data_IF_393126694939
#
_entry.id   IF_393126694939
#
_cell.length_a   1.000
_cell.length_b   1.000
_cell.length_c   1.000
_cell.angle_alpha   90.00
_cell.angle_beta   90.00
_cell.angle_gamma   90.00
#
_symmetry.space_group_name_H-M   'P 1'
#
loop_
_entity.id
_entity.type
_entity.pdbx_description
1 polymer ?
#
# COMPACT_ATOMS: atom_id res chain seq x y z
N UNK A 1 60.53 33.79 72.61
CA UNK A 1 59.16 34.94 72.38
C UNK A 1 59.47 34.17 71.09
N UNK A 2 58.17 33.25 70.10
CA UNK A 2 58.31 32.82 68.80
C UNK A 2 56.97 33.06 68.26
N UNK A 3 56.99 34.16 67.60
CA UNK A 3 55.11 34.11 66.85
C UNK A 3 55.05 33.56 66.20
N UNK A 4 54.21 32.59 65.97
CA UNK A 4 53.48 31.45 65.39
C UNK A 4 52.86 32.42 63.81
N UNK A 5 52.85 32.05 62.55
CA UNK A 5 51.84 32.90 61.43
C UNK A 5 51.12 31.67 61.18
N UNK A 6 50.08 31.61 61.55
CA UNK A 6 48.89 30.81 60.62
C UNK A 6 48.90 31.17 59.06
N UNK A 7 48.79 30.57 57.84
CA UNK A 7 48.80 30.48 56.47
C UNK A 7 47.28 30.09 56.51
N UNK A 8 46.37 30.54 56.17
CA UNK A 8 45.11 29.99 55.43
C UNK A 8 45.17 30.03 53.92
N UNK A 9 44.98 28.39 53.66
CA UNK A 9 45.12 28.23 52.16
C UNK A 9 43.48 28.09 51.92
N UNK A 10 42.98 29.17 51.20
CA UNK A 10 42.01 28.77 50.76
C UNK A 10 41.98 27.71 49.43
N UNK A 11 41.22 26.62 49.64
CA UNK A 11 40.98 25.23 48.02
C UNK A 11 40.25 26.28 47.42
N UNK A 12 40.01 26.64 46.06
CA UNK A 12 39.18 26.89 45.18
C UNK A 12 39.29 25.31 44.46
N UNK A 13 37.87 24.74 44.92
CA UNK A 13 37.01 23.55 44.24
C UNK A 13 36.66 24.18 42.88
N UNK A 14 37.14 23.82 41.83
CA UNK A 14 36.76 23.88 40.84
C UNK A 14 35.79 22.25 40.14
N UNK A 15 34.28 23.12 40.39
CA UNK A 15 33.84 21.72 39.48
C UNK A 15 33.79 21.93 37.82
N UNK A 16 34.56 20.95 37.49
CA UNK A 16 34.03 20.48 35.99
C UNK A 16 33.05 19.69 35.85
N UNK A 17 31.99 20.57 35.10
CA UNK A 17 30.75 20.15 34.85
C UNK A 17 31.14 19.12 33.73
N UNK A 18 31.08 18.00 33.73
CA UNK A 18 31.34 16.91 32.50
C UNK A 18 30.18 17.53 31.76
N UNK A 19 30.24 17.98 30.80
CA UNK A 19 29.50 17.86 29.59
C UNK A 19 29.76 16.77 28.56
N UNK A 20 28.87 15.91 29.01
CA UNK A 20 28.80 14.50 28.43
C UNK A 20 28.67 15.31 26.62
N UNK A 21 29.46 15.07 26.21
CA UNK A 21 29.33 15.05 24.76
C UNK A 21 28.18 14.11 24.24
N UNK A 22 27.17 14.00 24.20
CA UNK A 22 26.05 12.93 23.54
C UNK A 22 26.99 13.11 22.09
N UNK A 23 27.31 12.05 21.52
CA UNK A 23 27.63 11.52 20.38
C UNK A 23 26.59 11.58 19.58
N UNK A 24 26.49 12.71 18.76
CA UNK A 24 25.35 12.76 17.45
C UNK A 24 24.42 11.22 17.23
N UNK A 25 23.59 10.85 17.15
CA UNK A 25 22.97 9.87 16.79
C UNK A 25 22.91 9.95 14.98
N UNK A 26 23.75 9.22 14.87
CA UNK A 26 23.76 9.08 12.66
C UNK A 26 22.40 8.05 12.29
N UNK A 27 21.40 8.67 12.25
CA UNK A 27 20.00 7.88 11.88
C UNK A 27 20.44 7.30 10.32
N UNK A 28 19.72 6.31 10.16
CA UNK A 28 19.75 6.21 8.70
C UNK A 28 18.15 5.01 8.37
N UNK A 29 17.47 6.42 7.51
CA UNK A 29 16.36 6.23 7.04
C UNK A 29 16.22 6.02 5.55
N UNK A 30 15.56 4.44 5.59
CA UNK A 30 15.00 4.24 3.84
C UNK A 30 14.07 4.73 3.62
N UNK A 31 13.51 5.00 2.58
CA UNK A 31 12.62 5.53 2.22
C UNK A 31 12.42 5.21 1.20
N UNK A 32 11.20 5.25 -0.31
CA UNK A 32 11.15 5.47 -1.05
C UNK A 32 11.75 6.68 -1.95
N UNK A 33 11.93 6.17 -3.55
CA UNK A 33 12.51 6.94 -4.38
C UNK A 33 11.11 8.20 -4.79
N UNK A 34 9.89 7.93 -4.63
CA UNK A 34 9.42 8.94 -4.39
C UNK A 34 8.61 9.99 -3.54
N UNK A 35 8.80 9.27 -2.85
CA UNK A 35 9.28 10.02 -1.14
C UNK A 35 10.52 10.95 -0.92
N UNK A 36 11.95 10.55 -1.68
CA UNK A 36 12.67 10.85 -0.96
C UNK A 36 12.96 12.58 -0.66
N UNK A 37 12.31 13.35 -1.47
CA UNK A 37 12.50 15.05 -1.69
C UNK A 37 11.84 15.04 -0.01
N UNK A 38 10.51 14.95 0.29
CA UNK A 38 9.91 14.71 1.25
C UNK A 38 9.95 13.98 2.84
N UNK A 39 11.04 13.01 2.35
CA UNK A 39 11.84 12.51 4.02
C UNK A 39 13.25 13.24 4.24
N UNK A 40 13.79 14.14 3.08
CA UNK A 40 14.80 15.18 3.26
C UNK A 40 14.32 16.15 4.24
N UNK A 41 13.26 16.72 3.39
CA UNK A 41 12.22 17.83 4.32
C UNK A 41 12.26 17.84 5.42
N UNK A 42 11.32 16.26 6.11
CA UNK A 42 10.51 16.03 7.10
C UNK A 42 12.40 15.70 8.38
N UNK A 43 13.28 15.26 7.93
CA UNK A 43 14.76 14.72 8.20
C UNK A 43 14.93 15.85 9.12
N UNK A 44 14.80 17.06 8.15
CA UNK A 44 15.38 18.61 8.00
C UNK A 44 15.14 19.15 9.39
N UNK A 45 13.81 19.39 9.68
CA UNK A 45 12.34 19.49 10.40
C UNK A 45 12.64 19.11 11.95
N UNK A 46 12.77 17.69 11.60
CA UNK A 46 13.07 16.71 12.77
C UNK A 46 14.61 16.83 13.40
N UNK A 47 15.28 16.94 12.47
CA UNK A 47 16.67 17.63 13.35
C UNK A 47 16.85 19.01 13.99
N UNK A 48 16.16 20.32 13.71
CA UNK A 48 15.79 21.31 14.19
C UNK A 48 15.58 20.75 15.53
N UNK A 49 14.42 20.33 15.88
CA UNK A 49 13.88 20.13 17.23
C UNK A 49 14.97 19.01 17.86
N UNK A 50 15.68 18.17 17.52
CA UNK A 50 16.53 17.58 18.42
C UNK A 50 18.30 17.60 17.77
N UNK A 51 18.68 18.51 18.05
CA UNK A 51 19.65 19.08 17.46
C UNK A 51 21.56 17.72 17.45
N UNK A 52 20.79 17.05 18.73
CA UNK A 52 21.71 15.69 18.71
C UNK A 52 21.54 14.38 18.29
N UNK A 53 20.68 15.17 16.75
CA UNK A 53 20.30 13.53 15.79
C UNK A 53 21.15 14.50 14.40
N UNK A 54 21.63 13.17 14.06
CA UNK A 54 21.75 13.30 12.40
C UNK A 54 20.93 12.51 11.38
N UNK A 55 20.69 12.86 10.19
CA UNK A 55 19.26 11.51 9.70
C UNK A 55 19.86 11.95 8.17
N UNK A 56 20.57 10.45 8.26
CA UNK A 56 20.76 10.46 6.60
C UNK A 56 19.41 9.60 5.88
N UNK A 57 18.94 10.27 4.39
CA UNK A 57 18.24 9.43 4.12
C UNK A 57 18.77 9.00 2.60
N UNK A 58 17.83 7.55 2.75
CA UNK A 58 18.63 6.92 1.82
C UNK A 58 17.19 6.16 0.76
N UNK A 59 17.31 6.61 -0.77
CA UNK A 59 15.81 6.34 -1.28
C UNK A 59 16.10 5.26 -2.14
N UNK A 60 14.99 4.39 -2.45
CA UNK A 60 15.10 2.64 -2.46
C UNK A 60 14.01 2.96 -3.41
N UNK A 61 14.02 1.79 -4.41
CA UNK A 61 13.32 1.24 -5.44
C UNK A 61 11.71 0.05 -4.99
N UNK A 62 10.64 0.05 -5.06
CA UNK A 62 9.73 -0.96 -4.69
C UNK A 62 10.43 -2.41 -5.47
N UNK A 63 10.95 -2.42 -6.64
CA UNK A 63 11.38 -3.54 -6.72
C UNK A 63 12.84 -3.95 -6.18
N UNK A 64 12.43 -5.57 -5.47
CA UNK A 64 13.60 -6.35 -4.67
C UNK A 64 14.03 -5.37 -3.04
N UNK A 65 12.95 -4.20 -2.59
CA UNK A 65 13.04 -3.82 -1.45
C UNK A 65 12.98 -4.69 -0.07
N UNK A 66 12.00 -5.77 -0.65
CA UNK A 66 11.70 -6.63 0.76
C UNK A 66 13.32 -7.50 0.91
N UNK A 67 13.79 -8.02 -0.20
CA UNK A 67 14.92 -8.96 -0.11
C UNK A 67 16.14 -8.15 0.40
N UNK A 68 16.14 -6.57 0.16
CA UNK A 68 17.25 -6.01 0.46
C UNK A 68 17.18 -5.66 2.09
N UNK A 69 15.70 -5.50 2.43
CA UNK A 69 15.76 -5.31 4.04
C UNK A 69 15.83 -6.61 4.60
N UNK A 70 15.29 -7.77 4.34
CA UNK A 70 15.83 -9.07 4.40
C UNK A 70 17.53 -9.32 4.72
N UNK A 71 18.19 -8.82 3.85
CA UNK A 71 19.66 -9.51 3.64
C UNK A 71 20.00 -8.49 4.63
N UNK A 72 19.47 -7.05 4.91
CA UNK A 72 20.13 -6.18 5.87
C UNK A 72 19.86 -6.69 7.66
N UNK A 73 19.02 -7.18 7.75
CA UNK A 73 18.46 -8.01 8.57
C UNK A 73 19.13 -9.16 9.39
N UNK A 74 19.25 -10.03 8.44
CA UNK A 74 20.41 -11.06 8.39
C UNK A 74 21.86 -10.43 8.79
N UNK A 75 22.34 -9.40 8.03
CA UNK A 75 23.75 -9.38 7.73
C UNK A 75 23.95 -8.32 9.68
N UNK A 76 22.68 -7.67 10.27
CA UNK A 76 23.17 -7.10 11.15
C UNK A 76 23.52 -5.74 11.10
N UNK A 77 23.71 -5.64 9.51
CA UNK A 77 23.84 -4.13 8.77
C UNK A 77 22.82 -3.38 8.50
N UNK A 78 21.65 -2.99 9.62
CA UNK A 78 20.34 -2.24 9.70
C UNK A 78 20.41 -0.99 9.50
N UNK A 79 19.72 -0.28 8.57
CA UNK A 79 18.85 1.09 8.74
C UNK A 79 18.10 1.13 10.43
N UNK A 80 18.29 2.36 10.60
CA UNK A 80 17.30 2.49 11.71
C UNK A 80 15.90 2.86 11.69
N UNK A 81 14.90 3.48 10.57
CA UNK A 81 13.41 3.37 9.97
C UNK A 81 13.73 3.16 8.72
N UNK A 82 13.07 2.02 8.45
CA UNK A 82 12.27 1.86 7.11
C UNK A 82 10.79 1.91 6.76
N UNK A 83 10.53 2.43 5.44
CA UNK A 83 9.44 2.42 4.64
C UNK A 83 9.31 1.01 4.20
N UNK A 84 8.13 0.46 4.39
CA UNK A 84 7.94 -0.99 4.12
C UNK A 84 6.26 -0.88 3.45
N UNK A 85 6.03 -1.78 2.58
CA UNK A 85 4.67 -1.65 1.72
C UNK A 85 4.09 -2.44 3.45
N UNK A 86 2.91 -2.80 3.41
CA UNK A 86 2.38 -3.27 4.90
C UNK A 86 1.79 -4.65 4.64
N UNK A 87 1.90 -5.02 2.75
CA UNK A 87 1.78 -6.63 2.65
C UNK A 87 3.17 -7.33 3.14
N UNK A 88 4.45 -6.46 3.37
CA UNK A 88 5.38 -6.96 4.11
C UNK A 88 5.89 -7.07 5.72
N UNK A 89 4.76 -6.03 5.90
CA UNK A 89 5.42 -6.01 7.49
C UNK A 89 5.19 -7.20 8.15
N UNK A 90 4.12 -8.13 7.99
CA UNK A 90 4.24 -9.87 8.97
C UNK A 90 5.26 -10.66 8.37
N UNK A 91 5.83 -10.70 7.52
CA UNK A 91 6.55 -11.90 7.21
C UNK A 91 8.26 -11.07 7.35
N UNK A 92 8.38 -9.89 7.89
CA UNK A 92 9.57 -9.43 8.63
C UNK A 92 9.47 -9.46 9.74
N UNK A 93 8.14 -9.76 10.34
CA UNK A 93 7.71 -9.29 12.07
C UNK A 93 8.52 -10.89 12.28
N UNK A 94 8.46 -11.62 11.66
CA UNK A 94 8.06 -13.08 11.44
C UNK A 94 9.90 -13.66 12.09
N UNK A 95 10.70 -12.88 11.31
CA UNK A 95 12.05 -13.26 11.23
C UNK A 95 12.52 -13.01 12.74
N UNK A 96 11.66 -12.51 13.78
CA UNK A 96 11.72 -11.62 15.08
C UNK A 96 13.59 -10.74 15.04
N UNK A 97 13.28 -9.92 14.13
CA UNK A 97 14.42 -9.05 13.76
C UNK A 97 13.65 -7.59 13.89
N UNK A 98 12.66 -7.31 13.96
CA UNK A 98 11.60 -6.03 14.39
C UNK A 98 11.42 -5.84 15.70
N UNK A 99 11.45 -4.44 16.01
CA UNK A 99 10.97 -4.27 17.14
C UNK A 99 9.42 -3.94 17.50
N UNK A 100 9.10 -4.37 18.83
CA UNK A 100 8.09 -4.13 18.89
C UNK A 100 7.67 -2.57 19.41
N UNK A 101 6.84 -1.99 18.30
CA UNK A 101 6.47 -0.29 18.21
C UNK A 101 5.55 -0.18 19.68
N UNK A 102 4.62 -0.82 19.81
CA UNK A 102 3.24 -0.42 20.61
C UNK A 102 3.47 0.41 21.68
N UNK A 103 3.93 -0.18 22.77
CA UNK A 103 4.53 0.97 24.30
C UNK A 103 5.11 1.74 24.21
N UNK A 104 6.43 1.64 22.94
CA UNK A 104 7.65 2.83 22.48
C UNK A 104 6.68 3.90 22.39
N UNK A 105 6.12 3.85 20.97
CA UNK A 105 5.22 4.83 20.71
C UNK A 105 4.33 5.43 21.14
N UNK A 106 3.47 4.55 22.13
CA UNK A 106 2.56 5.25 23.11
C UNK A 106 2.82 6.57 24.00
N UNK A 107 4.54 5.72 24.39
CA UNK A 107 5.32 6.81 25.24
C UNK A 107 5.86 7.90 24.73
N UNK A 108 5.82 8.07 22.96
CA UNK A 108 6.42 8.95 22.60
C UNK A 108 5.17 10.16 21.96
N UNK A 109 4.01 9.35 22.58
CA UNK A 109 3.22 10.26 22.03
C UNK A 109 2.17 10.04 20.57
N UNK A 110 2.21 8.88 19.92
CA UNK A 110 1.17 8.63 18.92
C UNK A 110 0.08 7.74 19.65
N UNK A 111 -0.78 8.79 18.85
CA UNK A 111 -2.12 8.18 19.39
C UNK A 111 -3.32 7.41 18.40
N UNK A 112 -3.37 6.12 18.95
CA UNK A 112 -3.17 5.17 18.06
C UNK A 112 -5.04 4.41 17.54
N UNK A 113 -5.45 5.68 18.12
CA UNK A 113 -7.34 5.67 18.24
C UNK A 113 -7.46 6.58 17.00
N UNK A 114 -6.41 6.98 16.25
CA UNK A 114 -6.55 8.07 15.52
C UNK A 114 -6.18 7.45 14.39
N UNK A 115 -5.98 6.12 14.23
CA UNK A 115 -5.24 5.29 13.07
C UNK A 115 -6.23 4.39 12.40
N UNK A 116 -6.66 4.34 11.40
CA UNK A 116 -7.12 3.06 10.51
C UNK A 116 -7.42 2.08 11.36
N UNK A 117 -7.83 1.30 11.53
CA UNK A 117 -8.31 -0.04 12.44
C UNK A 117 -7.93 -0.90 11.77
N UNK A 118 -7.78 -1.28 10.19
CA UNK A 118 -7.58 -1.73 9.41
C UNK A 118 -6.28 -2.08 8.79
N UNK A 119 -5.06 -0.56 8.90
CA UNK A 119 -4.42 0.05 8.65
C UNK A 119 -3.38 -0.91 10.11
N UNK A 120 -3.58 -0.86 11.23
CA UNK A 120 -2.93 -1.20 12.33
C UNK A 120 -2.69 -2.69 12.13
N UNK A 121 -3.63 -3.32 11.72
CA UNK A 121 -3.93 -4.99 11.25
C UNK A 121 -2.57 -5.68 10.65
N UNK A 122 -2.65 -4.89 9.49
CA UNK A 122 -1.53 -5.22 8.63
C UNK A 122 -0.33 -5.34 9.28
N UNK A 123 0.09 -4.73 10.06
CA UNK A 123 1.19 -4.36 11.22
C UNK A 123 1.67 -4.96 12.22
N UNK A 124 -0.08 -5.86 12.93
CA UNK A 124 0.15 -6.70 13.87
C UNK A 124 0.34 -8.08 13.43
N UNK A 125 0.98 -8.92 14.39
CA UNK A 125 1.53 -9.99 14.22
C UNK A 125 2.00 -11.07 15.92
N UNK A 126 1.05 -11.57 15.83
CA UNK A 126 1.19 -12.39 17.11
C UNK A 126 0.64 -11.58 18.66
N UNK A 127 -0.38 -10.81 17.92
CA UNK A 127 -0.98 -9.60 18.80
C UNK A 127 -0.11 -8.14 19.09
N UNK A 128 1.18 -8.55 18.30
CA UNK A 128 2.22 -7.30 18.97
C UNK A 128 2.35 -6.57 17.53
N UNK A 129 2.60 -5.03 17.75
CA UNK A 129 2.85 -3.86 16.78
C UNK A 129 4.19 -4.30 16.43
N UNK A 130 4.39 -4.58 14.98
CA UNK A 130 6.08 -4.16 14.45
C UNK A 130 5.58 -3.29 13.36
N UNK A 131 4.83 -2.29 12.97
CA UNK A 131 5.19 -1.03 12.31
C UNK A 131 4.03 -0.03 12.43
N UNK A 132 4.39 1.02 12.20
CA UNK A 132 3.73 2.20 12.26
C UNK A 132 2.99 2.62 10.92
N UNK A 133 1.78 2.35 10.53
CA UNK A 133 1.06 2.45 9.53
C UNK A 133 1.05 4.14 9.17
N UNK A 134 1.54 4.57 8.18
CA UNK A 134 1.82 6.29 7.84
C UNK A 134 1.13 6.35 6.34
N UNK A 135 0.41 5.63 5.40
CA UNK A 135 -0.29 5.65 4.38
C UNK A 135 -1.48 4.15 4.17
N UNK A 136 -2.39 4.94 3.70
CA UNK A 136 -3.39 3.83 3.42
C UNK A 136 -4.27 4.19 2.25
N UNK A 137 -4.30 3.31 1.26
CA UNK A 137 -5.02 3.31 0.19
C UNK A 137 -6.10 2.13 -0.48
N UNK A 138 -6.67 2.78 -1.02
CA UNK A 138 -7.80 1.70 -1.51
C UNK A 138 -7.72 1.84 -3.21
N UNK A 139 -8.05 1.08 -4.28
CA UNK A 139 -8.54 1.21 -5.46
C UNK A 139 -9.88 1.85 -5.26
N UNK A 140 -10.15 2.95 -6.43
CA UNK A 140 -11.64 3.02 -6.99
C UNK A 140 -11.98 2.77 -8.30
N UNK A 141 -12.97 2.80 -8.91
CA UNK A 141 -12.92 2.39 -9.56
C UNK A 141 -12.70 4.34 -11.10
N UNK A 142 -11.78 4.63 -11.77
CA UNK A 142 -10.89 5.71 -12.50
C UNK A 142 -11.32 5.78 -14.04
N UNK A 143 -12.47 6.41 -14.20
CA UNK A 143 -13.15 6.31 -15.90
C UNK A 143 -12.80 7.50 -16.51
N UNK A 144 -12.58 7.64 -17.84
CA UNK A 144 -12.91 8.97 -18.81
C UNK A 144 -13.74 9.11 -19.28
N UNK A 145 -14.38 10.05 -18.75
CA UNK A 145 -16.16 11.32 -18.76
C UNK A 145 -16.06 11.30 -20.62
N UNK A 146 -15.35 11.68 -21.42
CA UNK A 146 -14.93 12.36 -22.84
C UNK A 146 -15.61 10.62 -23.12
N UNK A 147 -14.38 9.82 -22.90
CA UNK A 147 -15.03 7.76 -23.52
C UNK A 147 -16.36 7.92 -23.10
N UNK A 148 -17.17 7.95 -21.81
CA UNK A 148 -18.49 8.01 -21.33
C UNK A 148 -19.76 8.52 -22.50
N UNK A 149 -19.53 10.12 -22.76
CA UNK A 149 -19.69 10.93 -23.43
C UNK A 149 -20.24 10.38 -24.92
N UNK A 150 -19.03 10.03 -25.94
CA UNK A 150 -19.11 9.61 -27.00
C UNK A 150 -19.41 8.17 -27.00
N UNK A 151 -19.46 7.31 -26.36
CA UNK A 151 -20.34 5.89 -26.25
C UNK A 151 -21.79 6.24 -25.86
N UNK A 152 -22.49 7.21 -25.47
CA UNK A 152 -23.87 7.55 -25.66
C UNK A 152 -24.22 7.51 -23.87
N UNK A 153 -22.81 6.97 -23.21
CA UNK A 153 -23.28 6.72 -21.53
C UNK A 153 -23.02 8.38 -20.65
N UNK A 154 -23.79 8.28 -19.84
CA UNK A 154 -23.90 9.40 -18.79
C UNK A 154 -22.24 9.87 -18.13
N UNK A 155 -22.02 10.98 -18.60
CA UNK A 155 -20.71 11.02 -17.62
C UNK A 155 -20.44 11.26 -15.86
N UNK A 156 -21.33 11.30 -15.39
CA UNK A 156 -21.69 11.35 -13.76
C UNK A 156 -22.20 10.39 -13.30
N UNK A 157 -22.28 9.38 -13.98
CA UNK A 157 -23.12 8.29 -13.80
C UNK A 157 -22.48 6.44 -13.87
N UNK A 158 -21.05 6.47 -13.07
CA UNK A 158 -20.51 4.92 -13.85
C UNK A 158 -21.21 4.04 -12.77
N UNK A 159 -21.02 2.79 -13.27
CA UNK A 159 -21.42 1.64 -13.13
C UNK A 159 -21.11 1.31 -11.90
N UNK A 160 -22.72 1.14 -10.95
CA UNK A 160 -22.93 0.53 -9.80
C UNK A 160 -22.48 -1.04 -9.59
N UNK A 161 -22.85 -1.93 -10.70
CA UNK A 161 -23.54 -3.37 -10.29
C UNK A 161 -22.21 -4.11 -11.38
N UNK A 162 -22.47 -5.37 -11.19
CA UNK A 162 -21.29 -6.12 -12.37
C UNK A 162 -22.08 -6.18 -13.65
N UNK A 163 -23.50 -6.15 -13.34
CA UNK A 163 -24.14 -6.15 -14.35
C UNK A 163 -24.33 -4.67 -15.72
N UNK A 164 -24.09 -3.62 -15.53
CA UNK A 164 -23.73 -2.45 -15.82
C UNK A 164 -22.56 -2.14 -16.12
N UNK A 165 -21.46 -2.56 -15.14
CA UNK A 165 -20.13 -2.67 -15.04
C UNK A 165 -19.65 -3.48 -16.64
N UNK A 166 -20.39 -4.21 -16.97
CA UNK A 166 -19.92 -5.13 -18.27
C UNK A 166 -20.92 -4.51 -19.19
N UNK A 167 -21.96 -3.76 -19.07
CA UNK A 167 -22.65 -2.91 -19.67
C UNK A 167 -21.68 -2.33 -20.90
N UNK A 168 -21.28 -1.41 -19.71
CA UNK A 168 -20.74 -0.20 -19.95
C UNK A 168 -19.33 -0.38 -20.39
N UNK A 169 -18.53 -1.48 -20.18
CA UNK A 169 -17.66 -2.15 -20.86
C UNK A 169 -17.59 -2.43 -22.24
N UNK A 170 -18.82 -2.58 -22.61
CA UNK A 170 -19.07 -3.62 -23.84
C UNK A 170 -19.34 -2.59 -24.84
N UNK A 171 -20.30 -1.69 -24.54
CA UNK A 171 -20.16 0.01 -25.26
C UNK A 171 -18.92 1.02 -25.40
N UNK A 172 -18.28 1.09 -24.45
CA UNK A 172 -16.95 1.53 -24.25
C UNK A 172 -15.68 0.98 -25.06
N UNK A 173 -16.17 -0.18 -25.41
CA UNK A 173 -15.41 -0.99 -26.31
C UNK A 173 -15.41 -0.74 -27.81
N UNK A 174 -14.65 -0.22 -28.45
CA UNK A 174 -15.26 0.18 -29.89
C UNK A 174 -13.81 1.27 -30.47
N UNK A 175 -14.01 1.43 -31.99
CA UNK A 175 -13.25 2.59 -32.38
C UNK A 175 -13.67 4.15 -31.93
N UNK A 176 -13.26 4.51 -31.42
CA UNK A 176 -13.31 6.42 -31.00
C UNK A 176 -13.84 7.07 -32.32
N UNK A 177 -14.08 7.95 -32.52
CA UNK A 177 -14.41 9.52 -33.57
C UNK A 177 -12.85 9.43 -33.93
N UNK A 178 -11.65 9.25 -33.26
CA UNK A 178 -10.42 9.66 -34.14
C UNK A 178 -10.03 8.67 -34.66
N UNK A 179 -10.69 7.76 -34.88
CA UNK A 179 -9.95 6.21 -35.10
C UNK A 179 -9.28 4.82 -34.19
N UNK A 180 -9.40 5.33 -33.57
CA UNK A 180 -8.37 4.88 -32.47
C UNK A 180 -9.32 3.25 -31.57
N UNK A 181 -8.83 2.72 -32.10
CA UNK A 181 -9.65 1.26 -30.92
C UNK A 181 -9.32 1.92 -29.29
N UNK A 182 -10.53 1.77 -28.95
CA UNK A 182 -10.74 2.14 -27.15
C UNK A 182 -11.45 0.26 -26.42
N UNK A 183 -10.63 0.15 -25.71
CA UNK A 183 -11.43 -0.45 -24.81
C UNK A 183 -11.91 -0.42 -23.70
N UNK A 184 -13.44 -1.08 -23.14
CA UNK A 184 -13.77 -0.47 -22.48
C UNK A 184 -13.37 -0.46 -20.33
N UNK A 185 -12.54 -1.67 -20.35
CA UNK A 185 -11.89 -1.88 -18.80
C UNK A 185 -10.45 -2.53 -19.07
N UNK A 186 -9.58 -1.96 -18.23
CA UNK A 186 -8.26 -2.33 -18.17
C UNK A 186 -7.75 -3.51 -17.16
N UNK A 187 -7.78 -4.88 -17.42
CA UNK A 187 -7.60 -6.01 -17.12
C UNK A 187 -6.23 -6.04 -16.59
N UNK A 188 -5.48 -6.54 -15.21
CA UNK A 188 -3.68 -6.41 -15.58
C UNK A 188 -3.77 -7.76 -14.87
N UNK A 189 -3.00 -8.20 -16.09
CA UNK A 189 -2.47 -9.80 -15.55
C UNK A 189 -0.51 -9.57 -14.96
N UNK A 190 -0.88 -8.89 -14.19
CA UNK A 190 0.59 -8.68 -13.03
C UNK A 190 1.60 -7.63 -13.60
N UNK A 191 1.87 -7.56 -14.85
CA UNK A 191 2.99 -7.45 -16.06
C UNK A 191 4.39 -7.88 -15.19
N UNK A 192 5.01 -6.70 -14.57
CA UNK A 192 6.27 -6.74 -13.63
C UNK A 192 6.68 -6.82 -12.42
N UNK A 193 5.60 -6.60 -11.86
CA UNK A 193 5.01 -6.44 -10.38
C UNK A 193 3.84 -7.27 -9.64
N UNK A 194 3.91 -8.64 -10.61
CA UNK A 194 3.42 -10.04 -9.88
C UNK A 194 4.20 -10.88 -9.05
N UNK A 195 3.25 -11.13 -8.04
CA UNK A 195 1.72 -11.35 -8.19
C UNK A 195 0.94 -10.38 -7.07
N UNK A 196 1.74 -9.48 -6.77
CA UNK A 196 1.14 -8.50 -6.22
C UNK A 196 0.01 -7.37 -6.81
N UNK A 197 0.43 -7.36 -8.01
CA UNK A 197 -0.41 -6.71 -9.18
C UNK A 197 -2.05 -7.05 -10.06
N UNK A 198 -1.72 -8.16 -9.76
CA UNK A 198 -2.70 -8.74 -9.83
C UNK A 198 -3.77 -9.83 -9.47
N UNK A 199 -2.78 -9.76 -8.35
CA UNK A 199 -4.23 -9.93 -6.49
C UNK A 199 -4.46 -8.84 -6.19
N UNK A 200 -4.22 -7.62 -6.07
CA UNK A 200 -4.72 -6.09 -5.78
C UNK A 200 -5.94 -5.68 -6.67
N UNK A 201 -6.14 -6.79 -7.78
CA UNK A 201 -7.00 -6.18 -8.51
C UNK A 201 -7.87 -7.05 -8.66
N UNK A 202 -7.74 -8.64 -8.76
CA UNK A 202 -8.96 -9.83 -8.75
C UNK A 202 -9.38 -10.36 -7.61
N UNK A 203 -8.28 -9.81 -6.48
CA UNK A 203 -9.23 -10.85 -5.03
C UNK A 203 -10.24 -9.80 -4.55
N UNK A 204 -10.44 -8.61 -4.88
CA UNK A 204 -12.06 -7.75 -4.47
C UNK A 204 -13.04 -7.83 -5.29
N UNK A 205 -12.71 -9.08 -6.78
CA UNK A 205 -13.99 -9.64 -7.26
C UNK A 205 -14.45 -11.13 -6.36
N UNK A 206 -13.93 -11.77 -5.81
CA UNK A 206 -13.73 -12.66 -4.99
C UNK A 206 -14.57 -12.47 -3.88
N UNK A 207 -13.80 -10.91 -2.96
CA UNK A 207 -14.43 -10.57 -1.37
C UNK A 207 -15.79 -9.93 -2.09
N UNK A 208 -16.00 -9.22 -3.28
CA UNK A 208 -17.51 -9.27 -3.49
C UNK A 208 -18.52 -9.68 -3.21
N UNK A 209 -18.21 -11.03 -3.89
CA UNK A 209 -19.03 -12.03 -3.73
C UNK A 209 -19.00 -13.01 -2.96
N UNK A 210 -18.36 -12.44 -1.72
CA UNK A 210 -18.61 -13.45 -0.96
C UNK A 210 -17.42 -14.94 -0.52
N UNK A 211 -16.58 -14.58 -1.54
CA UNK A 211 -15.98 -15.10 -1.59
C UNK A 211 -14.01 -14.79 -1.11
N UNK A 212 -13.05 -15.69 -1.53
CA UNK A 212 -11.94 -15.57 -0.93
C UNK A 212 -10.80 -16.35 -1.26
N UNK A 213 -9.17 -16.14 -0.90
CA UNK A 213 -8.50 -17.36 -1.38
C UNK A 213 -8.53 -18.13 -0.28
N UNK A 214 -8.66 -17.51 1.41
CA UNK A 214 -8.79 -18.12 2.74
C UNK A 214 -9.79 -17.53 3.04
N UNK A 215 -10.42 -18.36 4.37
CA UNK A 215 -11.90 -17.49 4.72
C UNK A 215 -11.24 -16.47 5.70
N UNK A 216 -12.31 -15.93 6.09
CA UNK A 216 -11.99 -14.53 6.97
C UNK A 216 -11.12 -14.64 8.49
N UNK A 217 -10.89 -15.96 8.38
CA UNK A 217 -10.08 -16.19 9.65
C UNK A 217 -8.87 -17.09 9.72
N UNK A 218 -8.26 -16.89 7.99
CA UNK A 218 -7.81 -17.51 7.88
C UNK A 218 -6.85 -19.13 7.83
N UNK A 219 -8.34 -20.14 7.73
CA UNK A 219 -8.45 -21.31 8.51
C UNK A 219 -7.93 -22.65 7.30
N UNK A 220 -9.29 -22.03 6.47
CA UNK A 220 -9.79 -22.74 5.22
C UNK A 220 -9.67 -22.03 3.60
N UNK A 221 -9.12 -23.18 2.93
CA UNK A 221 -8.42 -22.51 1.92
C UNK A 221 -10.08 -22.56 0.96
N UNK A 222 -10.43 -21.38 0.51
CA UNK A 222 -12.06 -20.93 -0.36
C UNK A 222 -11.72 -20.57 -1.55
N UNK A 223 -10.80 -20.62 -2.17
CA UNK A 223 -10.52 -20.24 -3.41
C UNK A 223 -10.94 -20.99 -4.38
N UNK A 224 -11.23 -21.91 -4.64
CA UNK A 224 -12.23 -22.53 -5.48
C UNK A 224 -14.03 -22.69 -4.98
N UNK A 225 -14.06 -22.32 -4.21
CA UNK A 225 -15.97 -22.01 -3.90
C UNK A 225 -16.74 -21.84 -4.88
N UNK A 226 -17.69 -21.65 -5.14
CA UNK A 226 -18.89 -21.21 -5.65
C UNK A 226 -18.72 -19.39 -6.03
N UNK A 227 -18.53 -19.01 -4.77
CA UNK A 227 -18.15 -17.64 -4.35
C UNK A 227 -17.07 -17.14 -5.17
N UNK A 228 -15.69 -17.55 -5.15
CA UNK A 228 -14.50 -17.35 -5.19
C UNK A 228 -14.17 -17.28 -6.73
N UNK A 229 -15.10 -18.48 -7.24
CA UNK A 229 -14.72 -18.94 -8.75
C UNK A 229 -15.64 -17.85 -9.63
N UNK A 230 -16.69 -17.96 -9.52
CA UNK A 230 -18.08 -16.54 -10.21
C UNK A 230 -16.98 -15.52 -10.36
N UNK A 231 -16.59 -14.49 -8.62
CA UNK A 231 -15.79 -13.59 -9.05
C UNK A 231 -14.56 -13.47 -9.41
N UNK A 232 -13.40 -14.58 -10.16
CA UNK A 232 -12.67 -14.75 -10.73
C UNK A 232 -12.91 -14.84 -12.37
N UNK A 233 -14.15 -16.03 -12.28
CA UNK A 233 -14.83 -15.78 -13.66
C UNK A 233 -15.15 -14.52 -14.41
N UNK A 234 -15.82 -13.54 -13.68
CA UNK A 234 -16.21 -12.06 -14.18
C UNK A 234 -14.84 -11.49 -14.58
N UNK A 235 -13.44 -11.24 -13.68
CA UNK A 235 -12.69 -10.76 -13.69
C UNK A 235 -11.99 -10.84 -15.21
N UNK A 236 -11.64 -12.74 -15.67
CA UNK A 236 -11.06 -13.51 -16.48
C UNK A 236 -12.25 -13.06 -17.53
N UNK A 237 -13.41 -13.55 -17.40
CA UNK A 237 -14.08 -12.69 -18.69
C UNK A 237 -14.27 -11.48 -19.26
N UNK A 238 -13.93 -10.70 -18.35
CA UNK A 238 -13.65 -8.79 -18.96
C UNK A 238 -12.51 -9.13 -20.37
N UNK A 239 -11.09 -10.11 -19.97
CA UNK A 239 -10.90 -10.33 -21.00
C UNK A 239 -10.69 -10.89 -21.90
N UNK A 240 -11.37 -12.45 -21.73
CA UNK A 240 -11.22 -13.94 -22.32
C UNK A 240 -12.44 -13.94 -23.08
N UNK A 241 -13.94 -13.49 -22.76
CA UNK A 241 -15.13 -14.14 -23.14
C UNK A 241 -16.07 -12.67 -23.53
N UNK A 242 -15.58 -11.41 -22.55
CA UNK A 242 -16.30 -10.10 -23.40
C UNK A 242 -15.45 -9.45 -24.20
N UNK A 243 -13.80 -9.62 -24.00
CA UNK A 243 -12.81 -8.61 -25.04
C UNK A 243 -12.99 -7.55 -24.80
N UNK A 244 -13.12 -7.09 -23.46
CA UNK A 244 -13.62 -5.38 -23.22
C UNK A 244 -12.11 -4.92 -23.15
N UNK A 245 -11.11 -6.22 -22.68
CA UNK A 245 -9.59 -5.53 -22.42
C UNK A 245 -8.50 -5.57 -23.21
N UNK A 246 -7.61 -4.77 -23.32
CA UNK A 246 -6.60 -4.88 -24.41
C UNK A 246 -5.88 -6.17 -24.13
N UNK A 247 -5.24 -6.43 -25.62
CA UNK A 247 -4.60 -7.37 -25.66
C UNK A 247 -3.05 -8.03 -25.36
N UNK A 248 -3.01 -6.56 -24.37
CA UNK A 248 -1.36 -6.18 -23.64
C UNK A 248 -1.79 -6.78 -21.92
N UNK A 249 -3.27 -7.23 -21.94
CA UNK A 249 -3.72 -7.48 -20.77
C UNK A 249 -2.87 -8.58 -19.49
N UNK A 250 -2.20 -9.37 -20.41
CA UNK A 250 -1.35 -9.92 -19.50
C UNK A 250 0.40 -9.38 -19.24
N UNK A 251 0.87 -8.53 -19.93
CA UNK A 251 1.87 -8.04 -19.71
C UNK A 251 1.23 -6.22 -18.89
N UNK A 252 0.22 -6.11 -18.80
CA UNK A 252 -0.18 -5.24 -17.73
C UNK A 252 0.30 -5.30 -16.38
N UNK A 253 0.62 -4.08 -15.62
CA UNK A 253 0.57 -3.93 -14.03
C UNK A 253 0.01 -2.46 -14.11
N UNK A 254 0.30 -1.87 -12.86
CA UNK A 254 -0.22 -0.68 -12.68
C UNK A 254 -0.02 0.46 -13.92
N UNK A 255 1.45 0.51 -13.66
CA UNK A 255 2.22 1.17 -14.98
C UNK A 255 1.62 1.63 -16.44
N UNK A 256 1.44 0.01 -16.92
CA UNK A 256 0.86 -0.03 -17.82
C UNK A 256 -0.52 0.13 -18.05
N UNK A 257 -1.53 -0.36 -17.26
CA UNK A 257 -3.35 0.43 -17.14
C UNK A 257 -3.14 2.16 -17.35
N UNK A 258 -2.13 2.21 -16.54
CA UNK A 258 -2.37 4.22 -16.60
C UNK A 258 -1.74 4.58 -17.81
N UNK A 259 -0.48 4.29 -18.45
CA UNK A 259 -0.16 4.69 -19.53
C UNK A 259 -1.43 4.41 -20.87
N UNK A 260 -1.86 3.28 -21.00
CA UNK A 260 -3.16 3.47 -21.75
C UNK A 260 -3.95 3.92 -21.43
N UNK A 261 -5.06 4.52 -20.18
CA UNK A 261 -5.94 4.86 -19.92
C UNK A 261 -5.50 6.69 -20.29
N UNK A 262 -3.70 6.96 -20.27
CA UNK A 262 -3.55 8.08 -20.88
C UNK A 262 -3.58 8.56 -22.18
N UNK A 263 -3.57 7.68 -22.81
CA UNK A 263 -3.25 8.17 -24.49
C UNK A 263 -4.91 7.47 -25.16
N UNK A 264 -5.62 6.71 -24.31
CA UNK A 264 -7.37 6.79 -24.52
C UNK A 264 -7.77 5.68 -24.98
N UNK A 265 -6.68 4.60 -25.01
CA UNK A 265 -6.61 3.44 -25.25
C UNK A 265 -7.58 2.66 -24.20
N UNK A 266 -7.85 2.29 -23.19
CA UNK A 266 -8.39 1.85 -22.15
C UNK A 266 -9.33 3.56 -21.47
N UNK A 267 -11.04 3.21 -21.04
CA UNK A 267 -11.91 3.69 -20.39
C UNK A 267 -12.14 4.08 -19.33
N UNK A 268 -11.76 2.72 -18.73
CA UNK A 268 -12.04 2.38 -17.16
C UNK A 268 -10.43 1.40 -16.82
N UNK A 269 -9.99 2.01 -15.60
CA UNK A 269 -9.11 1.43 -15.19
C UNK A 269 -9.45 0.85 -13.34
N UNK A 270 -9.37 0.04 -12.90
CA UNK A 270 -9.03 0.51 -11.13
C UNK A 270 -7.56 1.16 -10.69
N UNK A 271 -7.78 2.04 -10.00
CA UNK A 271 -6.52 2.76 -9.65
C UNK A 271 -6.71 3.33 -7.81
N UNK A 272 -5.50 3.97 -7.35
CA UNK A 272 -5.05 4.61 -6.59
C UNK A 272 -5.68 6.70 -6.75
N UNK A 273 -5.16 7.01 -5.60
CA UNK A 273 -5.55 8.48 -5.68
C UNK A 273 -4.26 9.39 -6.60
N UNK A 274 -3.35 8.54 -6.28
CA UNK A 274 -2.10 8.41 -7.04
C UNK A 274 -1.96 8.44 -8.47
N UNK A 275 -2.52 7.45 -9.16
CA UNK A 275 -3.03 7.64 -10.38
C UNK A 275 -3.35 8.59 -10.78
N UNK A 276 -4.46 9.60 -9.96
CA UNK A 276 -5.94 10.66 -10.75
C UNK A 276 -4.36 11.85 -10.81
N UNK A 277 -3.47 11.80 -9.72
CA UNK A 277 -2.20 13.17 -10.07
C UNK A 277 -1.55 12.55 -11.02
N UNK A 278 -1.18 11.46 -11.34
CA UNK A 278 -0.16 10.98 -12.63
C UNK A 278 -0.27 11.35 -13.94
N UNK A 279 -2.04 11.19 -13.76
CA UNK A 279 -2.98 11.18 -15.12
C UNK A 279 -3.27 12.81 -15.70
N UNK A 280 -3.60 13.56 -14.78
CA UNK A 280 -3.57 14.89 -14.55
C UNK A 280 -2.49 15.48 -15.34
N UNK A 281 -1.22 15.09 -14.57
CA UNK A 281 -0.08 15.52 -14.90
C UNK A 281 0.59 15.07 -16.51
N UNK A 282 0.19 14.20 -16.98
CA UNK A 282 0.43 13.66 -18.37
C UNK A 282 -0.61 14.03 -19.26
N UNK A 283 -1.81 13.70 -18.86
CA UNK A 283 -2.72 13.79 -20.27
C UNK A 283 -3.95 15.00 -19.43
N UNK A 284 -3.80 16.27 -19.45
CA UNK A 284 -4.35 17.22 -18.52
C UNK A 284 -5.93 17.49 -19.28
N UNK A 285 -5.85 17.07 -20.50
CA UNK A 285 -7.14 16.97 -21.46
C UNK A 285 -8.09 15.96 -20.96
N UNK A 286 -8.00 14.81 -20.43
CA UNK A 286 -8.58 14.20 -19.70
C UNK A 286 -9.18 14.11 -18.86
N UNK A 287 -10.91 14.56 -18.84
CA UNK A 287 -11.69 14.54 -17.72
C UNK A 287 -12.02 13.83 -17.23
N UNK A 288 -11.51 13.04 -16.10
CA UNK A 288 -11.65 12.25 -14.90
C UNK A 288 -12.58 12.29 -14.04
N UNK A 289 -13.70 10.97 -14.19
CA UNK A 289 -14.84 10.69 -13.39
C UNK A 289 -13.91 9.68 -12.74
N UNK A 290 -14.72 9.27 -11.36
CA UNK A 290 -14.30 8.47 -10.17
C UNK A 290 -15.73 8.04 -9.56
N UNK A 291 -15.58 6.41 -9.53
CA UNK A 291 -16.90 5.97 -8.61
C UNK A 291 -16.55 4.81 -8.10
N UNK A 292 -17.27 4.20 -7.23
CA UNK A 292 -16.65 3.03 -6.43
C UNK A 292 -16.46 1.32 -7.03
N UNK A 293 -15.31 0.40 -7.25
CA UNK A 293 -15.58 -0.93 -7.75
C UNK A 293 -17.42 -1.35 -7.66
N UNK A 294 -17.40 -1.31 -9.13
CA UNK A 294 -18.91 -2.05 -9.40
C UNK A 294 -18.87 -3.79 -8.28
N UNK A 295 -19.74 -3.99 -7.83
CA UNK A 295 -20.66 -4.78 -7.20
C UNK A 295 -21.43 -5.77 -7.56
N UNK A 296 -21.84 -7.07 -7.23
CA UNK A 296 -23.04 -8.10 -7.50
C UNK A 296 -24.18 -7.45 -7.30
N UNK A 297 -24.93 -7.37 -7.65
CA UNK A 297 -26.32 -6.85 -7.34
C UNK A 297 -26.69 -7.42 -5.75
N UNK A 298 -27.07 -6.26 -4.91
CA UNK A 298 -27.41 -6.38 -3.58
C UNK A 298 -25.88 -6.85 -2.50
N UNK A 299 -25.02 -6.66 -2.55
CA UNK A 299 -23.98 -7.20 -2.15
C UNK A 299 -23.36 -5.68 -2.32
N UNK A 300 -22.03 -5.42 -1.51
CA UNK A 300 -21.39 -4.79 -1.33
C UNK A 300 -19.89 -4.59 -1.87
N UNK A 301 -19.63 -3.62 -2.30
CA UNK A 301 -18.02 -3.27 -2.81
C UNK A 301 -16.80 -3.37 -2.45
N UNK A 302 -15.73 -4.12 -2.43
CA UNK A 302 -14.72 -4.15 -1.68
C UNK A 302 -13.21 -3.74 -2.00
N UNK A 303 -12.58 -3.92 -1.54
CA UNK A 303 -10.77 -2.86 -1.97
C UNK A 303 -9.80 -3.95 -1.06
N UNK A 304 -8.81 -4.30 -1.60
CA UNK A 304 -7.54 -4.48 -0.69
C UNK A 304 -7.54 -3.00 -0.23
N UNK A 305 -6.89 -3.50 1.20
CA UNK A 305 -6.34 -2.00 1.46
C UNK A 305 -4.56 -2.06 2.04
N UNK A 306 -4.12 -1.00 0.89
CA UNK A 306 -2.90 -1.14 0.05
C UNK A 306 -2.64 0.26 1.74
N UNK A 307 -1.24 0.40 1.59
CA UNK A 307 -0.48 1.71 2.47
C UNK A 307 1.28 1.35 2.48
N UNK A 308 2.02 1.83 3.35
CA UNK A 308 2.89 1.74 3.49
C UNK A 308 3.04 2.13 5.49
N UNK A 309 4.06 1.19 6.16
CA UNK A 309 4.25 0.89 7.53
C UNK A 309 5.92 1.46 7.69
N UNK A 310 6.55 2.68 8.60
CA UNK A 310 7.79 2.57 9.31
C UNK A 310 8.03 1.27 10.31
N UNK A 311 8.89 0.72 9.88
CA UNK A 311 9.52 -0.57 10.83
C UNK A 311 10.81 -0.08 11.48
N UNK A 312 11.07 -0.53 12.48
CA UNK A 312 12.80 -0.25 13.13
C UNK A 312 12.82 -1.64 13.42
N UNK A 313 14.19 -1.96 12.82
CA UNK A 313 14.90 -3.27 13.29
C UNK A 313 15.17 -3.25 14.57
N UNK A 314 15.39 -4.60 15.04
CA UNK A 314 15.62 -4.84 16.68
C UNK A 314 16.97 -4.42 17.26
N UNK A 315 17.85 -4.72 15.90
CA UNK A 315 19.77 -4.38 16.28
C UNK A 315 19.64 -3.04 15.33
N UNK A 316 18.80 -1.93 15.20
CA UNK A 316 18.85 -0.83 15.12
C UNK A 316 19.98 0.03 16.01
N UNK A 317 20.79 0.89 15.23
CA UNK A 317 21.61 1.42 16.20
C UNK A 317 21.49 2.70 16.95
N UNK A 318 20.54 3.45 16.57
CA UNK A 318 19.66 4.53 16.79
C UNK A 318 18.34 4.68 17.11
N UNK A 319 17.97 3.33 17.97
CA UNK A 319 16.83 2.89 17.85
C UNK A 319 16.06 4.20 18.41
N UNK A 320 16.16 4.55 19.75
CA UNK A 320 15.79 5.58 20.42
C UNK A 320 15.06 6.99 19.48
N UNK A 321 16.38 7.73 18.91
CA UNK A 321 16.38 8.22 18.14
C UNK A 321 14.91 8.04 16.70
N UNK A 322 14.87 6.61 16.25
CA UNK A 322 13.93 6.28 15.27
C UNK A 322 12.62 6.55 15.46
N UNK A 323 12.37 5.92 16.79
CA UNK A 323 10.87 5.62 17.71
C UNK A 323 10.80 7.85 17.40
N UNK A 324 11.39 7.99 17.99
CA UNK A 324 11.04 9.47 18.24
C UNK A 324 10.67 10.17 16.66
N UNK A 325 11.60 9.70 15.53
CA UNK A 325 11.21 10.47 13.95
C UNK A 325 9.95 9.99 13.74
N UNK A 326 9.73 8.21 13.78
CA UNK A 326 8.53 7.62 13.49
C UNK A 326 6.93 8.70 14.41
N UNK A 327 7.51 8.70 16.15
CA UNK A 327 6.42 9.60 16.35
C UNK A 327 5.93 10.81 15.79
N UNK A 328 6.91 11.35 15.57
CA UNK A 328 6.90 13.01 15.11
C UNK A 328 6.36 12.58 13.48
N UNK A 329 6.19 11.67 12.97
CA UNK A 329 5.82 11.50 11.40
C UNK A 329 4.25 11.03 11.52
N UNK A 330 4.25 10.10 12.52
CA UNK A 330 3.05 10.37 13.09
C UNK A 330 1.65 10.90 13.34
N UNK A 331 1.78 12.65 12.88
CA UNK A 331 1.39 13.83 12.91
C UNK A 331 0.36 13.50 11.76
N UNK A 332 -0.85 13.52 12.15
CA UNK A 332 -2.04 13.45 10.81
C UNK A 332 -1.61 14.75 9.27
N UNK A 333 -1.10 16.12 10.00
CA UNK A 333 -0.50 17.12 8.79
C UNK A 333 0.73 16.49 8.50
N UNK A 334 1.39 15.52 8.99
CA UNK A 334 2.95 15.18 8.28
C UNK A 334 2.27 13.96 7.91
N UNK A 335 1.55 13.12 8.15
CA UNK A 335 1.09 11.55 7.01
C UNK A 335 -0.04 12.23 5.77
N UNK A 336 -0.50 13.43 5.78
CA UNK A 336 -1.43 14.17 4.80
C UNK A 336 -0.35 14.42 4.04
N UNK A 337 1.06 15.02 4.11
CA UNK A 337 2.26 15.88 3.03
C UNK A 337 2.63 14.61 2.44
N UNK A 338 3.29 13.85 3.43
CA UNK A 338 4.03 12.85 2.99
C UNK A 338 3.76 11.51 2.12
N UNK A 339 2.30 11.20 2.48
CA UNK A 339 1.90 10.36 1.34
C UNK A 339 2.23 10.93 0.42
N UNK A 340 2.01 9.52 -0.89
CA UNK A 340 1.27 9.65 -2.30
C UNK A 340 -0.24 9.76 -2.43
N UNK A 341 -0.81 9.19 -1.08
CA UNK A 341 -1.93 8.63 -1.18
C UNK A 341 -3.26 9.06 0.13
N UNK A 342 -3.75 8.21 0.53
CA UNK A 342 -4.23 9.22 1.92
C UNK A 342 -3.15 8.40 3.13
N UNK A 343 -3.59 9.25 4.37
CA UNK A 343 -2.57 9.02 5.61
C UNK A 343 -3.26 8.12 6.29
N UNK A 344 -3.04 7.10 6.81
CA UNK A 344 -3.11 6.38 8.05
C UNK A 344 -3.95 6.94 8.89
N UNK A 345 -3.51 8.24 9.71
CA UNK A 345 -4.24 8.84 10.67
C UNK A 345 -5.54 9.57 9.82
N UNK A 346 -6.78 9.16 10.63
CA UNK A 346 -8.15 9.57 10.28
C UNK A 346 -8.38 10.68 10.33
N UNK A 347 -8.07 11.52 10.72
CA UNK A 347 -7.74 12.91 10.80
C UNK A 347 -6.71 14.06 9.65
N UNK A 348 -6.22 13.26 9.54
CA UNK A 348 -5.60 13.51 8.40
C UNK A 348 -6.46 13.46 7.01
N UNK A 349 -7.15 12.78 6.94
CA UNK A 349 -8.21 12.76 5.32
C UNK A 349 -9.17 14.18 5.18
N UNK A 350 -8.85 15.04 6.68
CA UNK A 350 -9.57 16.18 6.55
C UNK A 350 -8.79 17.06 6.48
N UNK A 351 -7.89 16.87 5.67
CA UNK A 351 -6.31 17.58 4.86
C UNK A 351 -7.14 18.66 3.58
N UNK A 352 -7.07 19.87 3.19
CA UNK A 352 -7.41 20.42 1.96
C UNK A 352 -7.03 19.47 0.88
N UNK A 353 -5.75 18.75 0.63
CA UNK A 353 -5.37 18.24 -0.33
C UNK A 353 -6.43 17.04 -0.90
N UNK A 354 -6.83 16.33 -0.07
CA UNK A 354 -7.94 15.96 -0.29
C UNK A 354 -9.63 16.17 -0.29
N UNK A 355 -9.66 17.40 -0.13
CA UNK A 355 -10.55 18.23 -0.41
C UNK A 355 -11.74 18.04 -2.15
N UNK A 356 -10.55 18.01 -2.66
CA UNK A 356 -11.20 17.57 -4.11
C UNK A 356 -12.47 16.28 -4.71
N UNK A 357 -13.25 16.80 -4.44
CA UNK A 357 -14.98 15.70 -4.89
C UNK A 357 -14.73 14.45 -5.75
N UNK A 358 -13.44 14.34 -6.50
CA UNK A 358 -12.88 13.55 -6.90
C UNK A 358 -12.10 12.45 -5.95
N UNK A 359 -12.18 12.37 -4.61
CA UNK A 359 -11.47 12.08 -4.19
C UNK A 359 -13.06 11.45 -2.82
N UNK A 360 -13.77 11.52 -3.14
CA UNK A 360 -14.96 11.10 -1.82
C UNK A 360 -15.02 9.55 -2.79
N UNK A 361 -14.92 9.09 -4.05
CA UNK A 361 -15.10 7.46 -4.42
C UNK A 361 -13.82 7.21 -3.84
N UNK A 362 -12.89 7.43 -3.47
CA UNK A 362 -11.48 6.63 -2.72
C UNK A 362 -11.53 6.66 -1.37
N UNK A 363 -11.78 7.94 -0.71
CA UNK A 363 -12.38 7.82 0.67
C UNK A 363 -13.57 6.95 1.29
N UNK A 364 -14.42 6.51 0.48
CA UNK A 364 -15.64 6.00 0.42
C UNK A 364 -14.83 3.94 0.28
N UNK A 365 -14.29 4.12 -0.43
CA UNK A 365 -13.30 2.34 -0.72
C UNK A 365 -12.53 2.54 0.55
N UNK A 366 -11.97 3.22 1.12
CA UNK A 366 -11.19 3.24 2.15
C UNK A 366 -11.77 2.50 3.07
N UNK A 367 -12.85 2.95 3.31
CA UNK A 367 -13.54 2.59 4.66
C UNK A 367 -14.43 0.88 4.22
N UNK A 368 -14.35 0.39 3.05
CA UNK A 368 -14.61 -1.01 2.16
C UNK A 368 -13.30 -1.70 2.57
N UNK A 369 -12.07 -1.04 3.05
CA UNK A 369 -11.03 -1.66 2.51
C UNK A 369 -10.51 -2.57 3.28
N UNK A 370 -10.16 -4.04 3.00
CA UNK A 370 -9.56 -5.31 3.86
C UNK A 370 -8.33 -5.37 3.92
N UNK A 371 -7.63 -5.70 4.77
CA UNK A 371 -5.98 -6.25 4.72
C UNK A 371 -6.04 -7.31 3.83
N UNK A 372 -5.05 -7.74 3.32
CA UNK A 372 -4.70 -8.98 3.20
C UNK A 372 -4.20 -9.71 4.12
N UNK A 373 -4.64 -11.20 4.11
CA UNK A 373 -4.29 -12.18 5.06
C UNK A 373 -2.80 -11.93 5.73
N UNK A 374 -2.73 -11.76 6.80
CA UNK A 374 -1.49 -11.85 7.55
C UNK A 374 -0.87 -12.84 8.00
N UNK A 375 -1.18 -14.18 7.43
CA UNK A 375 -0.26 -14.77 8.04
C UNK A 375 1.14 -15.60 6.89
N UNK A 376 2.10 -16.15 7.54
CA UNK A 376 3.44 -15.97 7.28
C UNK A 376 3.50 -16.52 5.64
N UNK A 377 2.55 -17.60 5.13
CA UNK A 377 2.96 -17.57 3.68
C UNK A 377 2.24 -17.69 2.98
N UNK A 378 1.24 -16.03 3.18
CA UNK A 378 0.69 -15.60 2.14
C UNK A 378 1.10 -14.79 1.07
N UNK A 379 2.58 -14.73 0.69
CA UNK A 379 3.57 -14.20 -0.29
C UNK A 379 3.60 -15.70 -1.61
N UNK A 380 3.63 -16.30 -0.90
CA UNK A 380 3.78 -17.90 -1.44
C UNK A 380 2.71 -18.58 -2.37
N UNK A 381 1.50 -18.19 -1.29
CA UNK A 381 -0.43 -18.21 -1.80
C UNK A 381 -0.87 -17.75 -2.79
N UNK A 382 -0.20 -16.23 -2.67
CA UNK A 382 -0.24 -15.24 -3.79
C UNK A 382 0.47 -15.76 -5.00
N UNK A 383 1.71 -16.26 -5.18
CA UNK A 383 1.90 -16.74 -6.26
C UNK A 383 1.42 -18.32 -6.64
N UNK A 384 0.96 -18.76 -5.74
CA UNK A 384 0.52 -19.84 -6.51
C UNK A 384 -1.03 -19.98 -6.78
N UNK A 385 -1.70 -18.15 -6.05
CA UNK A 385 -2.84 -18.06 -7.10
C UNK A 385 -2.81 -17.15 -8.16
N UNK A 386 -1.49 -16.45 -8.39
CA UNK A 386 -1.28 -16.05 -10.05
C UNK A 386 -1.31 -16.45 -11.06
N UNK A 387 -0.18 -17.86 -10.68
CA UNK A 387 -0.03 -18.51 -11.62
C UNK A 387 -1.32 -19.43 -12.04
N UNK A 388 -1.87 -19.93 -11.56
CA UNK A 388 -3.49 -20.44 -11.65
C UNK A 388 -4.17 -19.41 -12.63
N UNK A 389 -4.30 -17.84 -12.44
CA UNK A 389 -4.94 -17.08 -12.58
C UNK A 389 -4.55 -16.51 -14.07
N UNK A 390 -3.24 -16.58 -14.41
CA UNK A 390 -2.44 -16.63 -15.54
C UNK A 390 -3.57 -17.78 -16.68
N UNK A 391 -3.43 -19.04 -16.21
CA UNK A 391 -3.58 -20.14 -16.91
C UNK A 391 -5.24 -19.93 -17.41
N UNK A 392 -6.02 -19.79 -16.37
CA UNK A 392 -7.19 -19.21 -16.84
C UNK A 392 -7.09 -18.05 -17.82
N UNK A 393 -6.67 -17.31 -17.63
CA UNK A 393 -6.57 -15.76 -18.38
C UNK A 393 -5.92 -15.88 -19.66
N UNK A 394 -5.00 -17.28 -19.84
CA UNK A 394 -4.30 -17.70 -21.16
C UNK A 394 -5.36 -19.13 -21.71
N UNK A 395 -6.31 -19.37 -21.21
CA UNK A 395 -7.50 -20.49 -21.62
C UNK A 395 -6.68 -21.21 -21.35
N UNK A 396 -5.84 -21.95 -20.85
CA UNK A 396 -5.14 -23.24 -20.84
C UNK A 396 -5.79 -24.20 -20.26
N UNK A 397 -6.65 -23.43 -18.95
CA UNK A 397 -7.40 -24.29 -17.99
C UNK A 397 -8.85 -23.45 -18.09
N UNK A 398 -9.61 -23.92 -17.42
CA UNK A 398 -11.07 -23.64 -17.28
C UNK A 398 -10.97 -22.53 -15.60
N UNK A 399 -11.91 -21.43 -15.31
CA UNK A 399 -11.28 -20.55 -14.29
C UNK A 399 -11.68 -21.62 -12.75
N UNK A 400 -12.63 -23.03 -13.29
CA UNK A 400 -12.72 -24.00 -12.08
C UNK A 400 -11.85 -25.04 -12.09
N UNK A 401 -11.09 -25.09 -12.89
CA UNK A 401 -10.05 -25.94 -13.04
C UNK A 401 -8.73 -25.52 -12.53
N UNK A 402 -8.69 -24.45 -12.36
CA UNK A 402 -7.65 -23.40 -12.30
C UNK A 402 -7.72 -23.04 -10.57
N UNK A 403 -8.73 -23.02 -10.34
CA UNK A 403 -9.09 -22.39 -9.00
C UNK A 403 -8.92 -23.53 -7.88
N UNK A 404 -9.53 -24.95 -8.28
CA UNK A 404 -9.31 -26.56 -7.94
C UNK A 404 -7.37 -26.77 -8.26
N UNK A 405 -7.03 -26.53 -8.69
CA UNK A 405 -5.68 -26.61 -8.82
C UNK A 405 -4.84 -25.56 -7.33
N UNK A 406 -4.82 -24.28 -7.95
CA UNK A 406 -4.63 -23.25 -6.64
C UNK A 406 -5.12 -23.47 -5.46
N UNK A 407 -6.71 -24.44 -5.01
CA UNK A 407 -6.53 -25.04 -3.73
C UNK A 407 -5.92 -25.90 -3.60
N UNK A 408 -5.78 -27.07 -3.86
CA UNK A 408 -4.53 -28.27 -3.32
C UNK A 408 -3.45 -28.15 -3.25
N UNK A 409 -3.09 -26.84 -4.44
CA UNK A 409 -1.12 -26.45 -3.67
C UNK A 409 -1.30 -25.81 -2.72
N UNK A 410 -1.92 -24.59 -2.65
CA UNK A 410 -2.24 -24.12 -1.05
C UNK A 410 -2.57 -24.79 0.63
N UNK A 411 -4.03 -25.95 0.42
CA UNK A 411 -3.81 -26.68 1.03
C UNK A 411 -2.79 -27.50 1.71
N UNK A 412 -1.46 -27.88 0.26
CA UNK A 412 -0.84 -28.71 0.22
C UNK A 412 0.73 -27.74 0.81
N UNK A 413 0.81 -26.26 1.02
CA UNK A 413 1.43 -25.31 1.43
C UNK A 413 1.11 -25.10 2.99
N UNK A 414 -0.10 -25.19 3.27
CA UNK A 414 -0.26 -24.79 4.45
C UNK A 414 -0.51 -26.37 5.51
N UNK A 415 0.03 -27.54 4.93
CA UNK A 415 -0.02 -28.72 5.89
C UNK A 415 1.58 -28.86 6.35
N UNK A 416 2.50 -27.84 5.87
CA UNK A 416 3.69 -28.15 6.35
C UNK A 416 4.21 -26.98 7.00
#
# INVERSE_FOLDING_TARGET
MKRMRTTLAAGFALLLSQASLACAADLVWWTMNWNEQKAKDYAAEFMKENPDVKIRVEANVAGGLQSRILVALQSGSTPDLIDVQNGANVPLAQTGKLEPLRDKLTAAGVQFDNILPASLDTATYEGQLYGLPFQAEAHALIYNKGAFKEAGLDPETPPQTWTEFVDYAKKLTRTNSKGQQVFGYGVSGGGADQPGNALFRSLPFMWMNGGGILSPDNKDVIVNSPASVEGVRLYVDLFTTYKVSPPSTLENDSNGLRRLFQVGNVAMIPGATSDIERIRAAAPDIEIGVGLLPHPEGKQTAAILGGWNFIIPKDAPNKEAAIKLAAFMSKPERQALYTTTFPAAMSGLDDKRFADPIMKAHKEMLKQARPQPTIPQWGQIGQIYYNHLQEALLQSSTVQEAMDSAASEIETLLSQ
#
